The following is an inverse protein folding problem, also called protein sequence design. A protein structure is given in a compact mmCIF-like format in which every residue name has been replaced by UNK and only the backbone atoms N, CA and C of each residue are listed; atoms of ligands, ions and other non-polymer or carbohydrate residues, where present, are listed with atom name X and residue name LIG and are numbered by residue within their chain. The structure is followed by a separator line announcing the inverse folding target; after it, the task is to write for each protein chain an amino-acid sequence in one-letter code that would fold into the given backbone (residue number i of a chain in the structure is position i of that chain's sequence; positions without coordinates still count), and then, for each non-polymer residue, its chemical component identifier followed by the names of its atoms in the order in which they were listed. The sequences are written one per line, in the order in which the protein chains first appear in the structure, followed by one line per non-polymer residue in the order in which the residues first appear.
data_IF_256125788813
#
_entry.id   IF_256125788813
#
_cell.length_a   1.000
_cell.length_b   1.000
_cell.length_c   1.000
_cell.angle_alpha   90.00
_cell.angle_beta   90.00
_cell.angle_gamma   90.00
#
_symmetry.space_group_name_H-M   'P 1'
#
loop_
_entity.id
_entity.type
_entity.pdbx_description
1 polymer ?
#
# COMPACT_ATOMS: atom_id res chain seq x y z
N UNK A 1 -15.16 3.59 -3.94
CA UNK A 1 -14.87 2.50 -4.40
C UNK A 1 -13.43 1.81 -3.24
N UNK A 2 -13.94 0.74 -2.85
CA UNK A 2 -12.81 -0.13 -2.42
C UNK A 2 -11.78 -1.16 -2.70
N UNK A 3 -10.68 -0.61 -2.95
CA UNK A 3 -9.78 -1.77 -3.57
C UNK A 3 -8.81 -1.97 -2.85
N UNK A 4 -8.94 -3.39 -2.74
CA UNK A 4 -8.84 -4.30 -1.44
C UNK A 4 -6.68 -4.91 -1.82
N UNK A 5 -6.28 -4.60 -0.61
CA UNK A 5 -4.81 -4.91 -1.01
C UNK A 5 -4.07 -5.87 -0.11
N UNK A 6 -5.27 -6.47 0.12
CA UNK A 6 -4.76 -8.31 1.11
C UNK A 6 -3.77 -8.80 0.19
N UNK A 7 -2.91 -9.55 0.42
CA UNK A 7 -2.43 -10.90 0.22
C UNK A 7 -3.33 -12.20 0.46
N UNK A 8 -4.23 -12.37 1.31
CA UNK A 8 -5.66 -12.65 1.47
C UNK A 8 -6.57 -12.45 2.36
N UNK A 9 -7.56 -11.85 1.11
CA UNK A 9 -8.85 -11.29 1.37
C UNK A 9 -9.83 -11.92 2.03
N UNK A 10 -9.70 -12.86 3.36
CA UNK A 10 -10.22 -13.64 4.09
C UNK A 10 -9.91 -14.15 5.46
N UNK A 11 -10.91 -13.83 5.95
CA UNK A 11 -10.75 -14.02 7.76
C UNK A 11 -11.89 -14.67 8.44
N UNK A 12 -11.70 -15.59 8.88
CA UNK A 12 -12.51 -16.55 9.62
C UNK A 12 -13.45 -15.92 11.06
N UNK A 13 -12.23 -14.84 11.84
CA UNK A 13 -12.57 -14.05 12.96
C UNK A 13 -14.03 -13.05 12.19
N UNK A 14 -13.49 -12.31 10.91
CA UNK A 14 -14.48 -11.15 10.08
C UNK A 14 -14.77 -11.65 9.00
N UNK A 15 -15.98 -12.81 8.96
CA UNK A 15 -15.91 -13.08 7.66
C UNK A 15 -16.76 -12.16 7.10
N UNK A 16 -17.43 -10.94 7.14
CA UNK A 16 -18.22 -10.11 6.26
C UNK A 16 -17.08 -8.95 5.41
N UNK A 17 -15.92 -9.06 5.73
CA UNK A 17 -14.90 -8.78 4.89
C UNK A 17 -14.20 -9.52 3.80
N UNK A 18 -14.91 -10.74 3.75
CA UNK A 18 -14.08 -11.85 2.47
C UNK A 18 -14.90 -11.06 1.85
N UNK A 19 -13.93 -11.52 0.29
CA UNK A 19 -13.70 -10.88 -0.61
C UNK A 19 -14.92 -11.34 -1.45
N UNK A 20 -15.45 -12.54 -1.31
CA UNK A 20 -16.96 -12.75 -1.47
C UNK A 20 -18.00 -12.77 -1.52
N UNK A 21 -18.14 -11.82 -0.18
CA UNK A 21 -19.40 -11.09 0.34
C UNK A 21 -19.60 -9.51 0.76
N UNK A 22 -17.69 -9.00 0.49
CA UNK A 22 -17.87 -8.27 0.93
C UNK A 22 -18.51 -6.72 -0.62
N UNK A 23 -17.65 -7.21 -1.68
CA UNK A 23 -18.52 -6.53 -2.66
C UNK A 23 -20.25 -6.56 -2.85
N UNK A 24 -20.30 -7.46 -2.62
CA UNK A 24 -22.29 -7.46 -2.28
C UNK A 24 -22.98 -6.68 -1.08
N UNK A 25 -21.93 -6.57 -0.31
CA UNK A 25 -22.20 -5.83 0.69
C UNK A 25 -22.08 -4.13 0.55
N UNK A 26 -21.19 -3.98 -0.15
CA UNK A 26 -21.27 -2.54 -0.86
C UNK A 26 -22.11 -2.26 -1.42
N UNK A 27 -22.72 -3.16 -2.35
CA UNK A 27 -23.15 -2.68 -3.57
C UNK A 27 -24.73 -2.09 -3.41
N UNK A 28 -25.39 -1.99 -2.08
CA UNK A 28 -26.21 -1.21 -1.57
C UNK A 28 -25.97 0.05 -1.33
N UNK A 29 -24.60 0.63 -0.96
CA UNK A 29 -24.50 1.41 -1.34
C UNK A 29 -23.60 2.42 -2.11
N UNK A 30 -23.36 1.81 -3.29
CA UNK A 30 -23.38 2.37 -4.36
C UNK A 30 -21.28 2.07 -4.31
N UNK A 31 -21.01 1.60 -3.30
CA UNK A 31 -19.34 1.29 -3.11
C UNK A 31 -19.20 -0.08 -3.86
N UNK A 32 -18.43 0.27 -5.34
CA UNK A 32 -17.75 -0.82 -5.84
C UNK A 32 -16.55 -1.46 -4.96
N UNK A 33 -15.94 -2.78 -5.18
CA UNK A 33 -15.59 -3.16 -4.96
C UNK A 33 -14.07 -4.16 -5.97
N UNK A 34 -12.86 -3.69 -6.17
CA UNK A 34 -11.57 -4.24 -6.85
C UNK A 34 -10.68 -4.64 -5.98
N UNK A 35 -10.08 -5.85 -5.98
CA UNK A 35 -8.96 -6.52 -5.59
C UNK A 35 -7.64 -6.22 -6.70
N UNK A 36 -6.54 -5.41 -5.60
CA UNK A 36 -5.30 -4.99 -6.32
C UNK A 36 -4.24 -6.29 -5.63
N UNK A 37 -3.98 -7.46 -6.48
CA UNK A 37 -3.49 -8.31 -5.74
C UNK A 37 -1.91 -8.33 -5.46
N UNK A 38 -1.40 -7.19 -6.63
CA UNK A 38 -0.20 -6.63 -7.05
C UNK A 38 0.33 -5.74 -5.46
N UNK A 39 -0.64 -5.36 -4.88
CA UNK A 39 -0.23 -4.64 -3.85
C UNK A 39 -0.77 -5.48 -2.15
N UNK A 40 -0.85 -6.29 -2.86
CA UNK A 40 -0.30 -7.40 -1.92
C UNK A 40 0.76 -7.54 -0.71
N UNK A 41 0.74 -7.63 0.56
CA UNK A 41 1.62 -7.66 1.70
C UNK A 41 2.30 -9.04 1.18
N UNK A 42 2.58 -9.81 2.78
CA UNK A 42 3.72 -10.96 2.56
C UNK A 42 4.21 -10.96 2.00
N UNK A 43 5.37 -10.38 1.23
CA UNK A 43 6.39 -10.64 0.48
C UNK A 43 7.36 -11.32 1.07
N UNK A 44 8.20 -12.65 0.34
CA UNK A 44 9.54 -13.13 0.51
C UNK A 44 10.30 -12.44 0.13
N UNK A 45 11.90 -12.88 0.56
CA UNK A 45 12.90 -11.97 0.38
C UNK A 45 13.43 -11.78 -1.42
N UNK A 46 13.26 -10.61 -2.05
CA UNK A 46 13.71 -10.44 -3.31
C UNK A 46 15.33 -10.65 -3.40
N UNK A 47 15.40 -11.68 -4.44
CA UNK A 47 17.02 -12.00 -4.34
C UNK A 47 17.85 -10.78 -4.86
N UNK A 48 17.40 -10.38 -6.03
CA UNK A 48 18.06 -9.58 -6.81
C UNK A 48 18.72 -7.54 -6.10
N UNK A 49 17.85 -7.84 -4.78
CA UNK A 49 17.86 -6.13 -3.97
C UNK A 49 18.88 -5.77 -3.25
N UNK A 50 19.81 -4.92 -3.59
CA UNK A 50 20.94 -5.02 -2.40
C UNK A 50 20.55 -4.66 -1.13
N UNK A 51 20.96 -5.21 0.09
CA UNK A 51 20.60 -5.22 1.59
C UNK A 51 20.68 -3.92 1.85
N UNK A 52 21.25 -2.82 1.58
CA UNK A 52 21.44 -1.83 1.87
C UNK A 52 20.40 -0.80 1.01
N UNK A 53 19.99 -1.30 0.09
CA UNK A 53 18.46 -0.38 -0.57
C UNK A 53 17.63 0.05 -0.07
N UNK A 54 17.14 -0.59 0.83
CA UNK A 54 15.95 -0.90 1.81
C UNK A 54 16.22 -0.69 2.94
N UNK A 55 17.40 -0.33 3.60
CA UNK A 55 17.58 -0.65 4.93
C UNK A 55 17.20 0.01 6.39
N UNK A 56 16.97 1.11 5.60
CA UNK A 56 15.90 2.05 7.14
C UNK A 56 14.90 0.90 7.48
N UNK A 57 14.19 -0.06 6.95
CA UNK A 57 13.25 -0.94 7.55
C UNK A 57 14.00 -2.57 8.17
N UNK A 58 14.28 -1.78 9.68
CA UNK A 58 14.96 -2.92 10.31
C UNK A 58 13.68 -4.20 10.60
N UNK A 59 12.65 -3.93 10.33
CA UNK A 59 11.54 -5.28 9.98
C UNK A 59 11.41 -5.61 8.64
N UNK A 60 12.38 -7.17 8.89
CA UNK A 60 12.21 -7.96 7.57
C UNK A 60 10.84 -7.95 6.70
N UNK A 61 9.97 -8.03 7.26
CA UNK A 61 8.60 -8.11 6.38
C UNK A 61 8.56 -6.61 5.87
N UNK A 62 8.64 -5.30 6.39
CA UNK A 62 8.57 -4.61 5.89
C UNK A 62 9.76 -4.19 4.73
N UNK A 63 10.93 -4.46 5.02
CA UNK A 63 12.02 -4.22 3.76
C UNK A 63 11.79 -4.99 2.66
N UNK A 64 11.40 -6.59 2.66
CA UNK A 64 10.81 -7.18 1.80
C UNK A 64 9.83 -6.78 0.59
N UNK A 65 9.10 -5.76 1.39
CA UNK A 65 7.73 -5.24 0.97
C UNK A 65 8.64 -3.99 -0.05
N UNK A 66 9.27 -3.74 0.39
CA UNK A 66 9.80 -2.05 -0.14
C UNK A 66 10.75 -2.96 -1.49
N UNK A 67 11.64 -3.93 -1.50
CA UNK A 67 12.33 -4.88 -2.10
C UNK A 67 11.76 -4.74 -3.49
N UNK A 68 10.34 -6.02 -3.20
CA UNK A 68 9.00 -6.34 -3.51
C UNK A 68 8.80 -5.26 -4.48
N UNK A 69 8.24 -3.55 -4.28
CA UNK A 69 7.57 -2.55 -4.49
C UNK A 69 8.73 -1.92 -5.49
N UNK A 70 9.95 -2.08 -5.71
CA UNK A 70 10.75 -1.84 -6.70
C UNK A 70 10.46 -2.78 -8.33
N UNK A 71 9.75 -3.67 -8.17
CA UNK A 71 9.30 -4.59 -9.33
C UNK A 71 8.16 -4.09 -9.79
N UNK A 72 8.20 -4.74 -11.14
CA UNK A 72 7.28 -4.36 -12.21
C UNK A 72 5.84 -4.82 -12.03
N UNK A 73 5.69 -5.78 -11.37
CA UNK A 73 4.37 -6.03 -10.20
C UNK A 73 3.71 -5.42 -9.46
N UNK A 74 4.43 -4.61 -8.79
CA UNK A 74 4.36 -3.54 -8.28
C UNK A 74 3.84 -2.42 -8.77
N UNK A 75 4.40 -1.75 -9.19
CA UNK A 75 4.14 -0.53 -10.49
C UNK A 75 3.12 -0.82 -10.88
N UNK A 76 2.66 -2.10 -11.66
CA UNK A 76 1.31 -2.33 -12.42
C UNK A 76 0.00 -2.43 -11.77
N UNK A 77 0.03 -2.58 -10.46
CA UNK A 77 -0.93 -2.36 -8.93
C UNK A 77 -1.12 -1.19 -8.92
N UNK A 78 0.54 -0.31 -8.79
CA UNK A 78 0.41 0.94 -7.95
C UNK A 78 -0.62 1.89 -9.48
N UNK A 79 -0.21 1.71 -10.90
CA UNK A 79 -0.93 2.08 -11.91
C UNK A 79 -2.34 2.00 -11.93
N UNK A 80 -3.06 0.90 -11.70
CA UNK A 80 -4.68 0.66 -11.62
C UNK A 80 -4.71 1.27 -10.37
N UNK A 81 -4.51 1.41 -8.99
CA UNK A 81 -4.84 2.43 -7.89
C UNK A 81 -5.03 3.39 -8.03
N UNK A 82 -4.12 4.25 -9.08
CA UNK A 82 -3.95 5.66 -9.24
C UNK A 82 -5.20 6.18 -10.61
N UNK A 83 -5.24 4.62 -11.40
CA UNK A 83 -6.07 5.09 -12.54
C UNK A 83 -7.47 5.03 -11.41
N UNK A 84 -8.06 3.80 -10.52
CA UNK A 84 -8.97 3.92 -10.13
C UNK A 84 -9.28 5.44 -9.23
N UNK A 85 -8.42 5.73 -8.44
CA UNK A 85 -8.43 6.82 -7.68
C UNK A 85 -8.62 8.17 -8.30
N UNK A 86 -8.61 8.43 -9.50
CA UNK A 86 -8.58 9.38 -10.90
C UNK A 86 -9.71 9.56 -11.37
N UNK A 87 -10.36 8.13 -11.48
CA UNK A 87 -11.98 8.20 -11.61
C UNK A 87 -12.93 8.19 -11.05
N UNK A 88 -13.15 7.78 -9.77
CA UNK A 88 -13.60 7.90 -8.43
C UNK A 88 -13.28 7.87 -7.65
N UNK A 89 -13.60 8.59 -6.04
CA UNK A 89 -13.24 8.46 -4.86
C UNK A 89 -12.97 6.87 -4.30
N UNK A 90 -11.70 6.88 -4.44
CA UNK A 90 -11.30 5.02 -3.85
C UNK A 90 -10.77 5.34 -2.77
N UNK A 91 -11.26 4.10 -1.55
CA UNK A 91 -10.30 4.06 -0.52
C UNK A 91 -9.31 2.57 -0.69
N UNK A 92 -7.88 2.99 0.04
CA UNK A 92 -7.38 1.40 -0.29
C UNK A 92 -7.44 0.56 1.03
N UNK A 93 -7.70 -0.49 1.23
CA UNK A 93 -7.86 -1.62 2.44
C UNK A 93 -7.09 -2.19 2.42
N UNK A 94 -6.21 -2.69 3.96
CA UNK A 94 -5.37 -3.94 4.16
C UNK A 94 -6.19 -4.55 5.59
N UNK A 95 -5.24 -5.69 6.19
CA UNK A 95 -6.48 -6.06 7.18
C UNK A 95 -5.62 -5.49 8.66
N UNK A 96 -5.16 -4.69 8.75
CA UNK A 96 -3.75 -4.11 9.85
C UNK A 96 -4.69 -2.62 10.18
N UNK A 97 -5.53 -2.15 11.08
CA UNK A 97 -6.02 -1.09 11.30
C UNK A 97 -4.96 0.06 11.75
N UNK A 98 -4.30 -0.10 12.13
CA UNK A 98 -3.24 1.03 12.41
C UNK A 98 -1.93 1.28 10.59
N UNK A 99 -2.15 2.45 10.31
CA UNK A 99 -1.60 2.69 8.91
C UNK A 99 0.06 2.07 9.18
N UNK A 100 0.94 2.36 9.96
CA UNK A 100 2.14 2.32 10.23
C UNK A 100 2.73 0.97 10.70
N UNK A 101 1.92 0.21 11.01
CA UNK A 101 2.44 -1.20 11.29
C UNK A 101 1.87 -2.62 9.57
N UNK A 102 1.58 -1.61 8.50
CA UNK A 102 1.12 -2.24 7.44
C UNK A 102 1.61 -2.41 6.10
N UNK A 103 1.83 -2.93 5.31
CA UNK A 103 2.29 -2.62 4.06
C UNK A 103 1.69 -1.23 3.27
N UNK A 104 0.54 -1.15 3.70
CA UNK A 104 0.15 0.37 2.76
C UNK A 104 0.74 1.48 3.42
N UNK A 105 1.42 1.39 4.75
CA UNK A 105 2.29 2.98 4.33
C UNK A 105 3.68 2.94 3.26
N UNK A 106 3.93 1.86 3.01
CA UNK A 106 4.84 1.59 1.69
C UNK A 106 3.78 2.44 0.47
N UNK A 107 2.92 1.57 0.37
CA UNK A 107 1.85 2.16 -0.96
C UNK A 107 1.50 3.92 -0.56
N UNK A 108 1.44 4.22 0.19
CA UNK A 108 1.18 5.74 0.29
C UNK A 108 2.27 6.43 -0.10
N UNK A 109 3.64 5.80 0.43
CA UNK A 109 4.97 6.70 0.34
C UNK A 109 4.71 7.03 -1.08
N UNK A 110 4.49 6.04 -2.50
CA UNK A 110 4.88 5.74 -3.74
C UNK A 110 3.63 6.38 -4.22
N UNK A 111 2.19 6.63 -3.75
CA UNK A 111 1.37 7.66 -4.06
C UNK A 111 1.91 9.25 -3.86
N UNK A 112 2.14 9.82 -2.81
CA UNK A 112 2.29 10.64 -2.44
C UNK A 112 3.95 11.20 -3.18
N UNK A 113 4.58 10.49 -3.35
CA UNK A 113 5.60 10.54 -3.97
C UNK A 113 5.36 10.74 -5.87
N UNK A 114 4.76 9.95 -6.44
CA UNK A 114 3.90 10.09 -7.52
C UNK A 114 3.03 11.48 -7.64
N UNK A 115 2.65 12.20 -6.82
CA UNK A 115 1.66 13.14 -6.70
C UNK A 115 0.65 13.31 -5.96
N UNK A 116 0.02 12.31 -5.82
CA UNK A 116 -1.50 11.94 -5.19
C UNK A 116 -1.55 12.23 -3.92
N UNK A 117 -2.81 12.71 -3.64
CA UNK A 117 -3.32 13.28 -2.47
C UNK A 117 -3.80 12.11 -1.65
N UNK A 118 -3.09 11.87 -0.27
CA UNK A 118 -3.09 10.50 0.52
C UNK A 118 -3.97 10.43 1.80
N UNK A 119 -4.37 10.20 2.21
CA UNK A 119 -5.17 10.82 3.46
C UNK A 119 -5.32 9.08 5.15
N UNK A 120 -5.14 8.73 5.91
CA UNK A 120 -5.22 7.81 6.66
C UNK A 120 -6.70 7.68 7.61
N UNK A 121 -7.35 7.16 6.78
CA UNK A 121 -8.51 7.00 8.43
C UNK A 121 -8.39 5.94 9.07
N UNK A 122 -8.63 7.00 10.69
CA UNK A 122 -7.99 6.21 11.54
C UNK A 122 -9.24 5.97 13.01
N UNK A 123 -10.12 5.30 12.83
CA UNK A 123 -11.79 5.36 13.62
C UNK A 123 -12.52 6.22 12.40
N UNK A 124 -13.60 6.43 13.43
CA UNK A 124 -14.85 6.91 12.96
C UNK A 124 -14.91 8.19 12.27
N UNK A 125 -14.37 9.27 13.21
CA UNK A 125 -13.64 10.81 13.32
C UNK A 125 -12.56 11.17 12.58
N UNK A 126 -11.38 10.66 12.91
CA UNK A 126 -10.46 10.80 12.53
C UNK A 126 -9.77 10.52 10.73
N UNK A 127 -8.88 11.55 10.62
CA UNK A 127 -8.43 11.38 9.40
C UNK A 127 -7.42 12.42 8.98
N UNK A 128 -6.39 11.71 8.86
CA UNK A 128 -5.02 12.53 9.16
C UNK A 128 -4.22 12.66 7.63
N UNK A 129 -3.91 13.94 7.20
CA UNK A 129 -3.55 13.75 5.53
C UNK A 129 -1.63 12.67 6.08
N UNK A 130 -1.78 11.91 5.07
CA UNK A 130 -0.28 11.13 5.29
C UNK A 130 0.97 12.14 4.63
N UNK A 131 2.10 11.74 4.89
CA UNK A 131 3.29 11.98 5.13
C UNK A 131 4.19 10.98 4.44
N UNK A 132 5.65 11.60 3.92
CA UNK A 132 5.83 10.53 3.48
C UNK A 132 6.70 9.76 4.82
N UNK A 133 7.12 8.88 4.99
CA UNK A 133 7.95 7.76 5.91
C UNK A 133 9.50 8.54 5.35
N UNK A 134 9.80 8.99 7.21
CA UNK A 134 11.37 9.29 7.15
C UNK A 134 12.27 8.53 6.54
N UNK A 135 13.28 8.95 5.18
CA UNK A 135 14.34 8.57 4.79
C UNK A 135 13.65 7.85 3.54
N UNK A 136 12.67 8.32 3.06
CA UNK A 136 11.84 7.45 2.10
C UNK A 136 12.43 8.70 0.45
N UNK A 137 13.23 8.22 -0.26
CA UNK A 137 13.65 8.54 -1.10
C UNK A 137 13.10 8.69 -2.46
N UNK A 138 12.17 9.34 -2.98
CA UNK A 138 11.63 9.38 -4.40
C UNK A 138 13.10 9.43 -5.41
N UNK A 139 13.17 8.17 -6.34
CA UNK A 139 14.24 8.10 -7.17
C UNK A 139 13.26 7.95 -8.60
N UNK A 140 13.23 8.78 -9.80
CA UNK A 140 13.11 8.89 -11.29
C UNK A 140 13.16 7.38 -11.71
N UNK A 141 12.49 6.69 -12.45
CA UNK A 141 10.68 7.21 -12.71
C UNK A 141 9.70 6.49 -12.31
N UNK A 142 9.51 6.99 -10.85
CA UNK A 142 8.64 6.87 -9.92
C UNK A 142 9.33 4.87 -8.98
N UNK A 143 10.12 5.34 -8.48
CA UNK A 143 10.81 4.19 -7.93
C UNK A 143 10.87 5.26 -5.81
N UNK A 144 10.61 3.78 -4.91
CA UNK A 144 10.95 4.64 -4.12
C UNK A 144 12.17 3.24 -3.60
N UNK A 145 13.22 4.24 -3.10
CA UNK A 145 14.16 3.61 -1.52
C UNK A 145 14.04 3.84 -0.63
N UNK A 146 14.94 3.61 0.79
CA UNK A 146 14.55 3.18 2.06
C UNK A 146 16.07 3.48 2.69
N UNK A 147 16.68 4.16 2.16
CA UNK A 147 18.14 3.95 2.92
C UNK A 147 18.45 4.14 4.07
N UNK A 148 19.58 3.44 4.79
CA UNK A 148 20.01 3.60 6.45
C UNK A 148 19.89 5.29 6.78
N UNK A 149 20.28 5.83 5.80
CA UNK A 149 20.61 7.28 6.36
C UNK A 149 20.44 8.00 4.86
N UNK A 150 19.82 9.55 4.80
CA UNK A 150 19.14 9.76 3.91
C UNK A 150 20.06 10.28 2.79
N UNK A 151 19.80 9.70 1.03
CA UNK A 151 20.74 10.13 0.34
C UNK A 151 21.34 11.81 0.62
N UNK A 152 22.59 12.22 0.98
CA UNK A 152 23.11 13.41 0.78
C UNK A 152 23.27 14.26 -0.82
N UNK A 153 22.35 15.49 -0.87
CA UNK A 153 22.29 15.54 -2.07
C UNK A 153 23.35 16.66 -2.26
#
# INVERSE_FOLDING_TARGET
MVADIRTVPRSRTNPQYNKDVLGENLAPYQIGYEHIAELGGLRGKAGDVPETTNAFWINRSFHNYADYALGERFRSGLEALVALGRRRRTVMMCSEAVWWRCHRRIVADYLLCGGETVFHLMGEDRVESATMTPGACCQPPDRLVYPAEPLQE
#
